data_IF_335862257267
#
_entry.id   IF_335862257267
#
_cell.length_a   1.000
_cell.length_b   1.000
_cell.length_c   1.000
_cell.angle_alpha   90.00
_cell.angle_beta   90.00
_cell.angle_gamma   90.00
#
_symmetry.space_group_name_H-M   'P 1'
#
loop_
_entity.id
_entity.type
_entity.pdbx_description
1 polymer ?
#
# COMPACT_ATOMS: atom_id res chain seq x y z
N UNK A 1 18.89 -23.56 -70.60
CA UNK A 1 17.97 -24.23 -71.15
C UNK A 1 18.33 -25.11 -71.18
N UNK A 2 17.47 -26.22 -70.03
CA UNK A 2 17.85 -28.22 -70.40
C UNK A 2 16.47 -28.58 -71.16
N UNK A 3 16.63 -29.22 -71.69
CA UNK A 3 15.45 -29.72 -72.94
C UNK A 3 14.59 -30.71 -72.04
N UNK A 4 13.67 -30.37 -71.56
CA UNK A 4 12.06 -30.99 -70.91
C UNK A 4 11.63 -32.29 -71.31
N UNK A 5 12.28 -33.04 -72.28
CA UNK A 5 12.17 -34.30 -72.54
C UNK A 5 12.52 -35.76 -72.16
N UNK A 6 12.56 -35.60 -70.56
CA UNK A 6 13.21 -36.85 -70.27
C UNK A 6 12.14 -37.28 -68.35
N UNK A 7 11.29 -36.38 -68.17
CA UNK A 7 10.79 -36.47 -66.98
C UNK A 7 9.64 -37.25 -67.78
N UNK A 8 9.94 -38.05 -67.91
CA UNK A 8 8.44 -38.97 -68.07
C UNK A 8 8.72 -39.91 -66.62
N UNK A 9 8.19 -40.27 -65.69
CA UNK A 9 7.75 -41.01 -64.65
C UNK A 9 9.03 -39.96 -63.16
N UNK A 10 8.18 -39.20 -62.71
CA UNK A 10 8.30 -39.62 -61.46
C UNK A 10 7.15 -39.24 -60.51
N UNK A 11 5.95 -39.73 -60.15
CA UNK A 11 4.74 -39.40 -59.40
C UNK A 11 5.06 -39.05 -57.73
N UNK A 12 5.01 -37.91 -57.08
CA UNK A 12 4.79 -37.12 -55.96
C UNK A 12 5.85 -36.27 -55.51
N UNK A 13 5.24 -34.95 -55.50
CA UNK A 13 5.96 -34.08 -54.71
C UNK A 13 7.14 -33.04 -54.79
N UNK A 14 8.36 -33.70 -55.72
CA UNK A 14 9.36 -32.69 -55.63
C UNK A 14 9.68 -32.07 -56.14
N UNK A 15 8.72 -31.34 -56.82
CA UNK A 15 8.70 -29.76 -57.46
C UNK A 15 8.39 -28.60 -57.03
N UNK A 16 7.84 -28.77 -56.02
CA UNK A 16 7.17 -27.66 -55.04
C UNK A 16 9.05 -27.53 -54.46
N UNK A 17 9.70 -29.02 -53.55
CA UNK A 17 11.11 -28.84 -53.29
C UNK A 17 11.93 -28.12 -53.82
N UNK A 18 12.20 -28.58 -55.30
CA UNK A 18 12.90 -28.54 -56.39
C UNK A 18 12.72 -27.02 -56.69
N UNK A 19 11.59 -26.05 -56.50
CA UNK A 19 11.82 -24.88 -57.05
C UNK A 19 12.08 -24.08 -56.14
N UNK A 20 12.10 -24.22 -54.69
CA UNK A 20 12.16 -23.77 -54.23
C UNK A 20 13.94 -23.78 -53.76
N UNK A 21 14.33 -25.16 -53.73
CA UNK A 21 15.80 -25.31 -54.04
C UNK A 21 16.55 -24.62 -55.10
N UNK A 22 15.98 -24.50 -55.95
CA UNK A 22 16.45 -23.73 -57.21
C UNK A 22 16.57 -22.43 -56.97
N UNK A 23 15.40 -21.48 -56.49
CA UNK A 23 15.01 -20.15 -55.96
C UNK A 23 16.35 -20.08 -55.25
N UNK A 24 16.85 -20.80 -54.39
CA UNK A 24 17.40 -20.47 -52.93
C UNK A 24 18.80 -20.81 -53.48
N UNK A 25 19.28 -21.48 -54.32
CA UNK A 25 20.95 -21.54 -54.94
C UNK A 25 21.20 -20.82 -56.13
N UNK A 26 20.30 -20.08 -56.43
CA UNK A 26 20.57 -19.04 -57.71
C UNK A 26 20.28 -18.06 -57.22
N UNK A 27 19.85 -17.59 -55.82
CA UNK A 27 20.03 -16.15 -54.91
C UNK A 27 21.22 -15.89 -54.62
N UNK A 28 22.55 -16.40 -54.33
CA UNK A 28 23.39 -16.68 -54.04
C UNK A 28 23.48 -16.30 -52.40
N UNK A 29 23.91 -17.93 -51.49
CA UNK A 29 24.31 -17.67 -49.76
C UNK A 29 25.46 -17.95 -50.51
N UNK A 30 26.74 -17.16 -49.69
CA UNK A 30 27.98 -17.50 -49.72
C UNK A 30 28.13 -18.55 -48.62
N UNK A 31 28.60 -19.66 -48.80
CA UNK A 31 29.09 -20.36 -47.88
C UNK A 31 29.43 -20.11 -47.15
N UNK A 32 29.31 -19.91 -45.74
CA UNK A 32 29.48 -19.92 -43.94
C UNK A 32 29.45 -21.51 -43.77
N UNK A 33 30.20 -22.11 -43.05
CA UNK A 33 30.61 -23.57 -42.85
C UNK A 33 29.32 -23.46 -41.65
N UNK A 34 28.33 -24.22 -41.53
CA UNK A 34 27.47 -24.90 -40.48
C UNK A 34 25.87 -24.31 -40.60
N UNK A 35 25.83 -23.66 -41.95
CA UNK A 35 23.79 -23.73 -41.68
C UNK A 35 23.25 -24.37 -42.87
N UNK A 36 22.17 -25.27 -42.49
CA UNK A 36 21.73 -25.90 -42.78
C UNK A 36 20.18 -25.87 -43.32
N UNK A 37 19.38 -25.98 -44.42
CA UNK A 37 17.87 -25.52 -44.87
C UNK A 37 17.21 -26.92 -44.64
N UNK A 38 16.80 -27.67 -44.29
CA UNK A 38 16.06 -29.27 -44.42
C UNK A 38 14.46 -29.04 -44.44
N UNK A 39 13.91 -29.12 -45.30
CA UNK A 39 12.62 -29.24 -45.64
C UNK A 39 11.72 -30.98 -45.42
N UNK A 40 11.21 -31.77 -44.26
CA UNK A 40 10.95 -32.86 -44.59
C UNK A 40 9.46 -33.02 -43.85
N UNK A 41 8.43 -32.90 -45.66
CA UNK A 41 7.08 -33.60 -45.04
C UNK A 41 6.52 -31.81 -44.60
N UNK A 42 5.67 -31.39 -43.33
CA UNK A 42 5.01 -30.14 -43.06
C UNK A 42 6.28 -29.37 -42.49
N UNK A 43 7.30 -29.50 -41.80
CA UNK A 43 8.85 -29.23 -40.89
C UNK A 43 9.52 -28.52 -41.55
N UNK A 44 9.73 -27.49 -40.95
CA UNK A 44 11.11 -26.93 -42.02
C UNK A 44 11.95 -26.20 -40.52
N UNK A 45 13.42 -27.05 -41.02
CA UNK A 45 14.37 -26.92 -39.85
C UNK A 45 15.60 -26.13 -40.01
N UNK A 46 15.82 -24.72 -39.44
CA UNK A 46 17.20 -23.75 -40.02
C UNK A 46 17.90 -24.10 -38.69
N UNK A 47 18.91 -24.07 -39.27
CA UNK A 47 20.35 -24.16 -38.31
C UNK A 47 21.31 -23.16 -38.69
N UNK A 48 22.01 -23.18 -37.39
CA UNK A 48 22.97 -21.62 -37.18
C UNK A 48 21.86 -20.04 -37.05
N UNK A 49 22.32 -19.02 -36.76
CA UNK A 49 22.41 -17.77 -36.66
C UNK A 49 20.72 -17.48 -37.78
N UNK A 50 19.99 -17.18 -37.21
CA UNK A 50 18.84 -16.81 -37.67
C UNK A 50 18.38 -15.29 -38.24
N UNK A 51 18.68 -14.64 -39.46
CA UNK A 51 17.99 -13.19 -38.88
C UNK A 51 16.60 -12.75 -39.89
N UNK A 52 15.69 -12.66 -39.20
CA UNK A 52 14.71 -12.69 -39.78
C UNK A 52 14.15 -10.74 -39.54
N UNK A 53 13.93 -10.65 -40.87
CA UNK A 53 13.34 -9.52 -40.77
C UNK A 53 12.04 -8.55 -41.35
N UNK A 54 11.52 -7.67 -40.57
CA UNK A 54 10.23 -7.09 -41.12
C UNK A 54 9.16 -7.83 -40.27
N UNK A 55 7.87 -7.79 -40.46
CA UNK A 55 6.56 -7.88 -39.73
C UNK A 55 6.89 -9.40 -39.82
N UNK A 56 6.58 -10.48 -38.87
CA UNK A 56 6.47 -12.06 -38.63
C UNK A 56 5.28 -12.20 -38.05
N UNK A 57 4.13 -13.37 -38.39
CA UNK A 57 3.91 -13.74 -37.84
C UNK A 57 3.50 -14.97 -37.87
N UNK A 58 3.23 -15.75 -36.30
CA UNK A 58 3.34 -16.99 -36.54
C UNK A 58 1.68 -17.73 -36.29
N UNK A 59 1.58 -18.41 -36.46
CA UNK A 59 -0.16 -19.07 -36.79
C UNK A 59 -0.41 -20.15 -35.81
N UNK A 60 0.57 -20.65 -35.04
CA UNK A 60 0.36 -21.67 -33.75
C UNK A 60 1.42 -21.13 -32.94
N UNK A 61 1.63 -22.04 -31.77
CA UNK A 61 2.86 -21.61 -31.16
C UNK A 61 3.77 -21.39 -31.79
N UNK A 62 4.88 -20.83 -30.40
CA UNK A 62 5.95 -20.10 -31.00
C UNK A 62 7.21 -20.65 -29.61
N UNK A 63 7.47 -21.81 -29.77
CA UNK A 63 8.39 -22.62 -28.53
C UNK A 63 10.00 -22.07 -28.69
N UNK A 64 10.08 -21.34 -27.63
CA UNK A 64 11.78 -21.26 -27.24
C UNK A 64 12.76 -21.60 -26.45
N UNK A 65 13.46 -22.55 -26.85
CA UNK A 65 14.83 -23.38 -25.80
C UNK A 65 15.88 -22.38 -25.16
N UNK A 66 15.70 -21.22 -25.16
CA UNK A 66 16.40 -19.67 -24.49
C UNK A 66 15.85 -18.77 -24.44
N UNK A 67 16.55 -17.92 -24.12
CA UNK A 67 16.07 -16.22 -23.68
C UNK A 67 15.55 -15.94 -25.31
N UNK A 68 14.74 -15.31 -24.83
CA UNK A 68 14.31 -13.88 -25.57
C UNK A 68 14.76 -12.78 -25.52
N UNK A 69 15.27 -11.81 -26.76
CA UNK A 69 15.50 -10.75 -26.24
C UNK A 69 14.73 -10.00 -27.04
N UNK A 70 14.13 -8.69 -26.64
CA UNK A 70 13.43 -8.30 -26.83
C UNK A 70 13.05 -6.72 -26.89
N UNK A 71 14.66 -5.86 -26.94
CA UNK A 71 14.97 -5.11 -27.00
C UNK A 71 14.89 -4.31 -28.56
N UNK A 72 14.71 -3.28 -28.15
CA UNK A 72 14.70 -2.02 -29.54
C UNK A 72 16.32 -1.24 -29.84
N UNK A 73 16.68 -1.45 -29.10
CA UNK A 73 18.23 -1.06 -28.49
C UNK A 73 18.29 0.09 -27.93
N UNK A 74 17.30 0.50 -27.29
CA UNK A 74 17.12 2.20 -25.96
C UNK A 74 16.93 1.30 -24.74
N UNK A 75 16.62 -0.19 -24.82
CA UNK A 75 16.39 -0.92 -23.79
C UNK A 75 14.44 -1.55 -23.63
N UNK A 76 13.51 -0.84 -24.24
CA UNK A 76 12.62 -0.77 -24.25
C UNK A 76 11.89 -2.70 -24.59
N UNK A 77 10.82 -2.64 -23.84
CA UNK A 77 9.78 -4.04 -24.14
C UNK A 77 8.20 -3.30 -24.69
N UNK A 78 8.03 -3.61 -25.82
CA UNK A 78 6.86 -2.78 -26.65
C UNK A 78 5.82 -4.59 -26.72
N UNK A 79 4.87 -4.42 -26.26
CA UNK A 79 4.14 -6.42 -26.32
C UNK A 79 2.71 -5.69 -26.27
N UNK A 80 1.92 -5.46 -27.25
CA UNK A 80 0.42 -5.35 -27.40
C UNK A 80 0.17 -4.40 -28.57
N UNK A 81 -0.86 -3.96 -28.84
CA UNK A 81 -1.37 -3.40 -30.07
C UNK A 81 -0.88 -1.34 -29.45
N UNK A 82 -0.81 -1.15 -29.92
CA UNK A 82 0.04 0.43 -29.89
C UNK A 82 0.99 0.28 -28.67
N UNK A 83 1.49 -0.95 -27.77
CA UNK A 83 2.05 -0.28 -26.39
C UNK A 83 3.47 0.00 -26.43
N UNK A 84 3.99 1.51 -26.04
CA UNK A 84 4.33 2.43 -26.08
C UNK A 84 5.30 3.11 -27.66
N UNK A 85 4.02 2.72 -28.16
CA UNK A 85 3.97 3.11 -29.51
C UNK A 85 4.45 4.52 -29.86
N UNK A 86 4.84 6.00 -29.10
CA UNK A 86 5.41 6.82 -29.19
C UNK A 86 6.78 7.39 -28.88
N UNK A 87 7.45 6.36 -27.90
CA UNK A 87 8.91 6.26 -27.96
C UNK A 87 9.65 6.60 -29.74
N UNK A 88 10.25 7.35 -29.37
CA UNK A 88 11.56 7.65 -30.82
C UNK A 88 12.65 6.87 -29.94
N UNK A 89 13.63 6.31 -31.25
CA UNK A 89 14.81 6.19 -30.96
C UNK A 89 15.86 7.13 -30.72
N UNK A 90 16.48 6.51 -29.20
CA UNK A 90 17.41 7.57 -28.45
C UNK A 90 16.95 8.34 -27.78
N UNK A 91 15.36 7.91 -27.46
CA UNK A 91 14.59 8.65 -25.91
C UNK A 91 13.94 7.57 -25.77
N UNK A 92 13.23 8.29 -24.26
CA UNK A 92 12.08 7.30 -23.93
C UNK A 92 13.22 5.80 -23.50
N UNK A 93 13.81 5.62 -22.66
CA UNK A 93 14.68 4.72 -22.43
C UNK A 93 14.47 3.25 -21.04
N UNK A 94 14.50 1.88 -21.38
CA UNK A 94 14.26 1.18 -20.46
C UNK A 94 12.73 1.05 -19.94
N UNK A 95 12.03 1.43 -20.88
CA UNK A 95 10.15 1.29 -20.64
C UNK A 95 10.19 -0.61 -20.56
N UNK A 96 9.06 -1.09 -19.58
CA UNK A 96 8.20 -2.22 -20.50
C UNK A 96 6.92 -1.79 -20.48
N UNK A 97 6.86 -1.78 -21.41
CA UNK A 97 4.99 -1.44 -21.63
C UNK A 97 4.19 -2.87 -22.19
N UNK A 98 3.29 -3.69 -21.50
CA UNK A 98 2.79 -4.91 -21.44
C UNK A 98 1.21 -4.37 -21.91
N UNK A 99 -0.13 -4.24 -23.22
CA UNK A 99 -1.22 -4.48 -23.06
C UNK A 99 -1.52 -3.44 -24.20
N UNK A 100 -2.28 -3.92 -25.18
CA UNK A 100 -3.28 -2.92 -25.53
C UNK A 100 -3.27 -1.34 -25.58
N UNK A 101 -2.66 -0.21 -25.87
CA UNK A 101 -2.30 1.38 -25.58
C UNK A 101 -1.55 1.48 -24.36
N UNK A 102 -0.74 0.20 -23.46
CA UNK A 102 -0.15 0.31 -22.24
C UNK A 102 1.01 1.49 -22.73
N UNK A 103 1.25 2.52 -22.14
CA UNK A 103 1.94 3.66 -22.60
C UNK A 103 2.01 4.73 -23.62
N UNK A 104 0.85 4.27 -24.45
CA UNK A 104 0.96 4.87 -25.68
C UNK A 104 0.90 6.08 -26.15
N UNK A 105 1.23 6.96 -25.31
CA UNK A 105 1.54 8.15 -25.24
C UNK A 105 2.61 8.82 -24.56
N UNK A 106 3.51 7.82 -24.03
CA UNK A 106 4.89 7.53 -23.53
C UNK A 106 6.16 8.30 -24.75
N UNK A 107 7.01 9.36 -24.61
CA UNK A 107 7.71 9.70 -25.57
C UNK A 107 9.40 10.21 -25.25
N UNK A 108 9.60 10.54 -24.19
CA UNK A 108 10.75 10.67 -23.23
C UNK A 108 10.96 10.40 -21.92
N UNK A 109 10.11 10.00 -21.63
CA UNK A 109 10.02 9.28 -20.12
C UNK A 109 10.29 7.91 -20.04
N UNK A 110 11.54 7.74 -18.88
CA UNK A 110 12.53 6.28 -18.85
C UNK A 110 12.10 5.37 -17.56
N UNK A 111 12.22 4.57 -17.74
CA UNK A 111 12.15 3.75 -16.06
C UNK A 111 10.98 2.90 -15.76
N UNK A 112 9.72 3.08 -16.79
CA UNK A 112 8.72 2.65 -16.56
C UNK A 112 8.40 0.71 -16.72
N UNK A 113 7.62 0.57 -15.41
CA UNK A 113 6.92 -0.49 -15.79
C UNK A 113 5.48 -0.78 -16.39
N UNK A 114 4.72 -0.76 -17.02
CA UNK A 114 3.08 -0.27 -17.49
C UNK A 114 2.80 -1.51 -18.14
N UNK A 115 2.24 -2.33 -17.55
CA UNK A 115 1.33 -3.30 -17.74
C UNK A 115 0.03 -3.25 -17.55
N UNK A 116 -0.72 -3.48 -18.48
CA UNK A 116 -2.04 -3.74 -18.47
C UNK A 116 -2.60 -2.67 -19.59
N UNK A 117 -4.42 -3.23 -19.98
CA UNK A 117 -5.16 -2.48 -21.27
C UNK A 117 -5.11 -0.96 -20.81
N UNK A 118 -4.92 -0.06 -21.12
CA UNK A 118 -5.01 1.36 -21.16
C UNK A 118 -4.27 1.58 -19.62
N UNK A 119 -3.16 1.35 -19.44
CA UNK A 119 -2.17 1.30 -18.28
C UNK A 119 -1.41 2.58 -18.62
N UNK A 120 -1.24 3.52 -17.40
CA UNK A 120 -0.22 5.11 -17.66
C UNK A 120 -0.70 5.28 -19.35
N UNK A 121 -2.03 5.56 -19.63
CA UNK A 121 -2.27 5.92 -21.33
C UNK A 121 -1.64 7.70 -21.04
N UNK A 122 -2.18 8.46 -20.29
CA UNK A 122 -2.04 9.73 -20.57
C UNK A 122 -0.25 10.03 -20.00
N UNK A 123 1.03 9.33 -19.58
CA UNK A 123 2.00 9.47 -19.73
C UNK A 123 2.49 9.69 -20.84
N UNK A 124 3.46 10.61 -20.67
CA UNK A 124 4.49 11.10 -21.70
C UNK A 124 5.59 11.73 -21.78
N UNK A 125 5.99 11.86 -21.03
CA UNK A 125 7.96 12.91 -20.39
C UNK A 125 8.02 12.54 -18.88
N UNK A 126 6.95 11.26 -17.78
CA UNK A 126 6.96 10.97 -16.49
C UNK A 126 8.00 10.10 -16.40
N UNK A 127 8.34 9.56 -15.66
CA UNK A 127 9.62 8.63 -15.47
C UNK A 127 9.44 7.48 -14.01
N UNK A 128 10.42 6.94 -13.95
CA UNK A 128 10.31 5.73 -12.63
C UNK A 128 8.61 5.27 -12.13
N UNK A 129 7.82 5.04 -13.00
CA UNK A 129 6.75 4.86 -12.81
C UNK A 129 6.18 2.95 -12.88
N UNK A 130 5.64 2.58 -12.05
CA UNK A 130 5.06 1.28 -11.93
C UNK A 130 3.75 1.03 -12.45
N UNK A 131 3.49 1.08 -12.75
CA UNK A 131 1.67 0.78 -13.44
C UNK A 131 1.39 -0.75 -13.59
N UNK A 132 0.36 -1.16 -13.06
CA UNK A 132 0.34 -2.70 -12.81
C UNK A 132 -1.40 -3.18 -13.17
N UNK A 133 -2.51 -3.20 -14.09
CA UNK A 133 -3.58 -2.97 -14.41
C UNK A 133 -4.21 -2.81 -15.19
N UNK A 134 -5.55 -2.95 -15.54
CA UNK A 134 -6.46 -2.39 -16.73
C UNK A 134 -6.44 -1.18 -15.89
N UNK A 135 -6.04 0.14 -17.11
CA UNK A 135 -6.87 1.34 -16.69
C UNK A 135 -6.14 1.85 -15.25
N UNK A 136 -4.95 1.01 -14.52
CA UNK A 136 -3.66 1.45 -13.77
C UNK A 136 -3.60 2.91 -14.12
N UNK A 137 -3.76 3.98 -13.45
CA UNK A 137 -2.66 5.11 -13.75
C UNK A 137 -3.29 5.61 -15.13
N UNK A 138 -4.49 5.39 -15.98
CA UNK A 138 -4.53 5.82 -17.12
C UNK A 138 -4.95 7.49 -17.47
N UNK A 139 -4.81 8.37 -16.18
CA UNK A 139 -4.81 9.67 -16.48
C UNK A 139 -3.54 9.85 -16.30
N UNK A 140 -2.33 9.16 -15.22
CA UNK A 140 -1.03 9.85 -14.48
C UNK A 140 -0.38 10.71 -15.02
N UNK A 141 -0.38 11.78 -14.46
CA UNK A 141 1.09 13.10 -15.30
C UNK A 141 2.06 13.03 -14.09
N UNK A 142 2.11 12.40 -13.29
CA UNK A 142 3.43 12.41 -12.42
C UNK A 142 4.16 11.31 -12.50
N UNK A 143 5.44 11.34 -11.60
CA UNK A 143 6.57 10.47 -11.71
C UNK A 143 7.14 9.80 -10.53
N UNK A 144 7.38 8.66 -10.54
CA UNK A 144 7.91 7.83 -9.45
C UNK A 144 7.17 6.98 -8.20
N UNK A 145 5.86 6.81 -9.62
CA UNK A 145 4.31 6.06 -8.68
C UNK A 145 4.66 4.71 -8.49
N UNK A 146 4.06 3.87 -7.62
CA UNK A 146 3.65 2.12 -7.47
C UNK A 146 1.99 2.20 -7.72
N UNK A 147 1.63 1.90 -8.97
CA UNK A 147 0.38 1.94 -8.73
C UNK A 147 -0.42 0.46 -9.60
N UNK A 148 -1.02 -0.20 -8.81
CA UNK A 148 -0.97 -1.74 -8.95
C UNK A 148 -2.41 -2.13 -8.84
N UNK A 149 -3.57 -2.25 -9.86
CA UNK A 149 -4.56 -2.73 -9.41
C UNK A 149 -5.49 -2.59 -10.45
N UNK A 150 -7.03 -3.12 -11.03
CA UNK A 150 -7.65 -2.63 -11.99
C UNK A 150 -8.21 -1.47 -11.35
N UNK A 151 -8.54 -0.41 -12.45
CA UNK A 151 -9.06 1.15 -12.51
C UNK A 151 -8.17 1.71 -11.25
N UNK A 152 -7.14 1.55 -10.60
CA UNK A 152 -6.44 2.13 -9.45
C UNK A 152 -5.94 3.63 -9.82
N UNK A 153 -5.85 4.29 -9.20
CA UNK A 153 -5.84 6.01 -9.67
C UNK A 153 -6.19 6.30 -10.97
N UNK A 154 -7.55 6.33 -11.53
CA UNK A 154 -7.62 6.13 -12.88
C UNK A 154 -7.43 7.50 -13.44
N UNK A 155 -7.42 8.39 -12.37
CA UNK A 155 -7.76 9.92 -12.90
C UNK A 155 -6.88 10.83 -11.60
N UNK A 156 -5.42 10.34 -11.44
CA UNK A 156 -4.82 11.01 -10.56
C UNK A 156 -3.65 12.01 -11.40
N UNK A 157 -3.66 13.77 -11.20
CA UNK A 157 -3.11 14.16 -12.17
C UNK A 157 -2.20 15.25 -11.29
N UNK A 158 -2.04 14.91 -9.92
CA UNK A 158 -1.29 15.81 -9.22
C UNK A 158 -0.64 14.87 -8.05
N UNK A 159 0.40 14.16 -8.40
CA UNK A 159 0.31 12.47 -7.70
C UNK A 159 2.09 11.92 -7.52
N UNK A 160 3.23 12.58 -6.81
CA UNK A 160 4.42 12.45 -6.74
C UNK A 160 4.27 10.98 -5.73
N UNK A 161 5.48 9.96 -5.89
CA UNK A 161 5.90 9.64 -5.18
C UNK A 161 4.84 8.68 -4.10
N UNK A 162 3.23 8.19 -4.33
CA UNK A 162 2.68 7.28 -4.41
C UNK A 162 2.57 6.20 -4.59
N UNK A 163 2.13 5.33 -3.61
CA UNK A 163 2.28 3.14 -3.39
C UNK A 163 0.73 3.49 -3.21
N UNK A 164 0.08 2.99 -4.58
CA UNK A 164 -1.72 2.65 -4.79
C UNK A 164 -1.04 1.16 -5.27
N UNK A 165 -2.36 0.70 -4.17
CA UNK A 165 -2.49 -1.05 -4.49
C UNK A 165 -3.50 -1.71 -4.29
N UNK A 166 -4.52 -1.87 -5.22
CA UNK A 166 -5.63 -2.59 -5.53
C UNK A 166 -6.80 -1.81 -6.06
N UNK A 167 -7.83 -2.95 -6.10
CA UNK A 167 -9.11 -2.47 -7.24
C UNK A 167 -10.10 -0.94 -6.71
N UNK A 168 -9.70 -0.19 -7.89
CA UNK A 168 -10.69 0.91 -7.87
C UNK A 168 -9.92 1.94 -6.24
N UNK A 169 -8.74 1.42 -6.49
CA UNK A 169 -7.87 2.90 -5.26
C UNK A 169 -8.12 3.83 -5.40
N UNK A 170 -8.18 5.25 -4.57
CA UNK A 170 -8.08 6.15 -4.94
C UNK A 170 -9.01 6.74 -6.04
N UNK A 171 -9.95 6.58 -6.69
CA UNK A 171 -10.60 6.70 -8.05
C UNK A 171 -11.33 7.98 -8.38
N UNK A 172 -11.79 8.56 -7.67
CA UNK A 172 -12.87 9.68 -7.29
C UNK A 172 -12.83 10.73 -7.78
N UNK A 173 -11.24 11.38 -7.68
CA UNK A 173 -11.16 12.79 -7.71
C UNK A 173 -9.79 12.87 -7.57
N UNK A 174 -9.98 14.01 -8.92
CA UNK A 174 -8.42 14.87 -9.07
C UNK A 174 -7.66 15.17 -8.03
N UNK A 175 -6.27 14.67 -7.53
CA UNK A 175 -4.96 15.59 -7.30
C UNK A 175 -4.65 14.98 -5.78
N UNK A 176 -3.93 13.26 -6.45
CA UNK A 176 -3.70 12.47 -5.36
C UNK A 176 -2.19 12.86 -4.77
N UNK A 177 -2.37 14.10 -3.65
CA UNK A 177 -1.02 14.31 -3.11
C UNK A 177 -0.12 13.67 -2.70
N UNK A 178 1.23 14.07 -2.61
CA UNK A 178 2.28 13.70 -2.42
C UNK A 178 2.84 12.61 -1.61
N UNK A 179 3.55 11.08 -1.71
CA UNK A 179 3.92 10.42 -0.63
C UNK A 179 2.75 9.84 -0.05
N UNK A 180 1.67 9.39 -0.37
CA UNK A 180 1.01 8.31 0.37
C UNK A 180 1.20 7.10 -0.12
N UNK A 181 0.70 6.13 0.99
CA UNK A 181 0.56 4.46 0.45
C UNK A 181 -0.89 4.68 0.82
N UNK A 182 -1.29 3.95 -0.25
CA UNK A 182 -2.89 3.50 -0.20
C UNK A 182 -3.17 1.56 -0.62
N UNK A 183 -3.30 0.94 0.04
CA UNK A 183 -3.48 -0.38 0.03
C UNK A 183 -4.61 -0.82 0.39
N UNK A 184 -5.63 -1.55 -0.70
CA UNK A 184 -7.06 -2.34 -0.23
C UNK A 184 -7.64 -1.63 -1.72
N UNK A 185 -9.02 -2.38 -1.60
CA UNK A 185 -10.27 -2.40 -2.63
C UNK A 185 -11.08 -1.09 -1.86
N UNK A 186 -11.18 -0.19 -2.94
CA UNK A 186 -11.93 0.70 -2.47
C UNK A 186 -11.45 1.89 -1.60
N UNK A 187 -9.59 1.96 -1.44
CA UNK A 187 -9.03 2.68 -0.45
C UNK A 187 -9.20 3.76 -1.21
N UNK A 188 -9.02 5.50 0.12
CA UNK A 188 -9.12 6.79 -0.28
C UNK A 188 -9.66 7.02 -1.23
N UNK A 189 -11.07 6.85 -1.01
CA UNK A 189 -11.58 7.29 -2.47
C UNK A 189 -11.74 8.12 -3.39
N UNK A 190 -11.21 9.56 -2.49
CA UNK A 190 -10.93 10.92 -3.41
C UNK A 190 -10.13 11.41 -2.45
N UNK A 191 -8.84 11.53 -2.73
CA UNK A 191 -7.57 11.63 -2.06
C UNK A 191 -7.31 12.74 -3.16
N UNK A 192 -8.28 14.28 -2.46
CA UNK A 192 -7.91 15.77 -3.48
C UNK A 192 -6.74 16.52 -3.06
N UNK A 193 -5.84 16.29 -1.86
CA UNK A 193 -4.82 17.46 -1.23
C UNK A 193 -3.95 16.59 -0.10
N UNK A 194 -4.47 15.10 -0.05
CA UNK A 194 -3.55 14.69 1.11
C UNK A 194 -2.67 14.01 1.01
N UNK A 195 -1.56 14.30 1.81
CA UNK A 195 -0.38 13.89 1.96
C UNK A 195 0.12 13.55 3.05
N UNK A 196 1.68 12.72 2.65
CA UNK A 196 2.21 11.77 3.77
C UNK A 196 1.56 10.87 4.86
N UNK A 197 -0.23 9.93 3.58
CA UNK A 197 -0.64 9.14 4.85
C UNK A 197 -0.10 7.64 4.30
N UNK A 198 -0.60 7.27 5.38
CA UNK A 198 -0.45 5.60 4.86
C UNK A 198 -2.17 5.04 5.75
N UNK A 199 -2.77 4.48 4.84
CA UNK A 199 -4.15 4.10 4.50
C UNK A 199 -3.87 2.70 3.72
N UNK A 200 -4.53 1.66 4.90
CA UNK A 200 -4.48 0.50 4.39
C UNK A 200 -5.26 -0.35 5.14
N UNK A 201 -5.95 -0.52 3.78
CA UNK A 201 -7.63 -1.68 4.66
C UNK A 201 -8.34 -1.47 3.25
N UNK A 202 -9.62 -2.29 3.24
CA UNK A 202 -11.08 -2.17 2.62
C UNK A 202 -11.82 -1.28 2.65
N UNK A 203 -12.44 -0.42 2.20
CA UNK A 203 -13.47 0.81 2.52
C UNK A 203 -12.54 1.86 3.62
N UNK A 204 -11.30 1.88 3.80
CA UNK A 204 -10.84 3.08 4.22
C UNK A 204 -10.48 4.11 3.93
N UNK A 205 -11.01 5.26 4.42
CA UNK A 205 -11.01 6.66 4.07
C UNK A 205 -11.92 6.88 3.11
N UNK A 206 -12.84 6.42 2.64
CA UNK A 206 -13.76 6.22 1.19
C UNK A 206 -14.78 7.27 1.35
N UNK A 207 -13.93 8.67 1.65
CA UNK A 207 -14.73 9.93 1.34
C UNK A 207 -14.88 10.59 0.11
N UNK A 208 -15.64 11.05 -0.54
CA UNK A 208 -15.72 11.95 -1.68
C UNK A 208 -14.59 13.24 -1.78
N UNK A 209 -14.10 13.62 -0.61
CA UNK A 209 -13.02 14.38 -0.38
C UNK A 209 -11.96 14.25 0.95
N UNK A 210 -11.04 13.88 0.64
CA UNK A 210 -10.22 13.67 1.28
C UNK A 210 -8.74 14.58 1.52
N UNK A 211 -8.14 15.50 1.96
CA UNK A 211 -7.30 16.09 2.41
C UNK A 211 -6.68 16.17 3.36
N UNK A 212 -6.76 15.61 4.68
CA UNK A 212 -5.94 14.88 5.99
C UNK A 212 -4.79 14.82 5.32
N UNK A 213 -3.37 14.90 6.48
CA UNK A 213 -2.23 14.37 6.02
C UNK A 213 -1.77 14.44 7.63
N UNK A 214 -0.46 13.03 7.06
CA UNK A 214 0.13 12.74 8.20
C UNK A 214 -0.19 11.93 9.15
N UNK A 215 -1.57 10.79 8.66
CA UNK A 215 -2.31 9.70 8.80
C UNK A 215 -1.79 8.64 8.99
N UNK A 216 -1.86 7.37 9.77
CA UNK A 216 -2.06 6.31 9.80
C UNK A 216 -3.42 5.78 9.86
N UNK A 217 -3.59 4.86 8.90
CA UNK A 217 -5.03 4.22 8.94
C UNK A 217 -5.14 3.05 8.64
N UNK A 218 -5.40 2.16 9.37
CA UNK A 218 -4.67 0.40 9.41
C UNK A 218 -6.38 -0.36 10.14
N UNK A 219 -6.88 -0.96 8.76
CA UNK A 219 -8.18 -1.84 8.96
C UNK A 219 -9.54 -1.37 8.20
N UNK A 220 -9.94 -2.52 7.99
CA UNK A 220 -11.76 -2.55 7.37
C UNK A 220 -12.24 -1.39 7.90
N UNK A 221 -12.80 -0.62 6.89
CA UNK A 221 -13.59 0.45 7.21
C UNK A 221 -13.34 1.67 8.48
N UNK A 222 -11.77 1.15 8.66
CA UNK A 222 -11.16 2.23 9.51
C UNK A 222 -11.27 3.58 8.99
N UNK A 223 -11.38 4.76 9.97
CA UNK A 223 -11.43 5.81 9.26
C UNK A 223 -12.58 6.60 8.12
N UNK A 224 -13.43 5.40 7.67
CA UNK A 224 -14.32 5.45 6.59
C UNK A 224 -14.93 6.89 5.63
N UNK A 225 -15.03 7.66 6.76
CA UNK A 225 -15.59 9.15 6.55
C UNK A 225 -14.57 10.68 7.01
N UNK A 226 -13.26 9.82 7.03
CA UNK A 226 -11.79 10.54 7.70
C UNK A 226 -11.67 11.67 6.34
N UNK A 227 -12.27 12.96 6.64
CA UNK A 227 -12.16 13.96 5.44
C UNK A 227 -10.87 15.42 5.57
N UNK A 228 -10.65 15.93 6.52
CA UNK A 228 -9.49 16.79 6.63
C UNK A 228 -8.87 16.56 7.48
N UNK A 229 -8.97 15.38 8.72
CA UNK A 229 -8.23 15.02 9.83
C UNK A 229 -6.82 14.82 9.46
N UNK A 230 -5.91 15.22 10.66
CA UNK A 230 -4.44 15.40 10.10
C UNK A 230 -3.89 14.39 11.41
N UNK A 231 -2.42 13.73 11.54
CA UNK A 231 -2.09 13.45 12.31
C UNK A 231 -2.66 11.98 13.07
N UNK A 232 -3.53 11.46 12.66
CA UNK A 232 -4.34 10.30 13.61
C UNK A 232 -3.95 9.39 13.02
N UNK A 233 -3.80 8.32 14.37
CA UNK A 233 -3.13 6.43 14.17
C UNK A 233 -4.35 6.02 14.30
N UNK A 234 -4.88 5.60 13.64
CA UNK A 234 -6.20 4.20 13.50
C UNK A 234 -5.95 2.63 13.13
N UNK A 235 -5.90 2.25 14.28
CA UNK A 235 -5.72 1.18 13.48
C UNK A 235 -6.50 0.29 14.89
N UNK A 236 -7.14 -1.00 13.56
CA UNK A 236 -8.20 -1.68 13.90
C UNK A 236 -9.27 -1.56 12.95
N UNK A 237 -10.37 -2.87 12.17
CA UNK A 237 -11.42 -2.38 11.43
C UNK A 237 -12.33 -1.58 12.50
N UNK A 238 -13.20 -0.96 11.44
CA UNK A 238 -14.21 0.20 12.10
C UNK A 238 -13.56 1.07 13.21
N UNK A 239 -11.81 0.99 13.52
CA UNK A 239 -10.83 2.87 14.54
C UNK A 239 -11.55 4.13 13.58
N UNK A 240 -12.07 4.79 14.76
CA UNK A 240 -12.54 6.15 13.98
C UNK A 240 -13.33 6.27 12.98
N UNK A 241 -13.94 5.31 12.82
CA UNK A 241 -15.09 4.29 11.65
C UNK A 241 -15.63 6.21 11.36
N UNK A 242 -16.60 7.02 12.01
CA UNK A 242 -16.93 8.10 11.80
C UNK A 242 -16.27 9.71 11.94
N UNK A 243 -15.07 9.17 12.61
CA UNK A 243 -14.07 10.27 12.68
C UNK A 243 -13.98 11.21 11.11
N UNK A 244 -14.10 12.50 10.77
CA UNK A 244 -13.98 13.67 9.86
C UNK A 244 -13.03 14.36 10.02
N UNK A 245 -13.16 15.23 11.44
CA UNK A 245 -11.59 16.31 10.79
C UNK A 245 -11.26 16.49 12.72
N UNK A 246 -11.10 15.53 13.35
CA UNK A 246 -10.39 15.61 14.60
C UNK A 246 -9.10 15.43 14.65
N UNK A 247 -8.26 16.15 15.25
CA UNK A 247 -6.90 15.88 14.49
C UNK A 247 -5.85 15.13 15.46
N UNK A 248 -5.15 14.67 15.73
CA UNK A 248 -4.04 13.76 16.53
C UNK A 248 -4.40 13.03 17.50
N UNK A 249 -5.13 12.48 17.18
CA UNK A 249 -5.83 11.22 17.48
C UNK A 249 -4.97 9.75 17.51
N UNK A 250 -5.16 8.71 18.68
CA UNK A 250 -4.51 7.33 18.89
C UNK A 250 -5.78 6.72 19.06
N UNK A 251 -6.52 5.95 17.98
CA UNK A 251 -7.50 4.86 18.16
C UNK A 251 -7.04 3.88 18.00
N UNK A 252 -6.63 2.30 18.63
CA UNK A 252 -6.45 1.15 18.65
C UNK A 252 -7.15 -0.28 18.66
N UNK A 253 -7.46 -0.70 17.86
CA UNK A 253 -8.40 -1.97 18.26
C UNK A 253 -9.90 -1.83 17.52
N UNK A 254 -10.46 -3.49 17.27
CA UNK A 254 -11.90 -3.78 16.95
C UNK A 254 -12.50 -2.29 17.45
N UNK A 255 -13.00 -1.09 16.41
CA UNK A 255 -14.27 -0.14 16.76
C UNK A 255 -13.99 0.85 17.86
N UNK A 256 -12.72 0.82 17.83
CA UNK A 256 -11.96 1.74 19.18
C UNK A 256 -12.67 3.07 18.83
N UNK A 257 -13.37 3.74 19.57
CA UNK A 257 -14.02 5.29 19.68
C UNK A 257 -14.61 5.45 17.86
N UNK A 258 -15.22 4.52 17.33
CA UNK A 258 -16.07 4.79 16.26
C UNK A 258 -16.81 5.50 16.41
N UNK A 259 -17.66 6.11 17.34
CA UNK A 259 -18.16 7.22 17.52
C UNK A 259 -18.28 8.28 17.46
N UNK A 260 -16.49 8.61 17.70
CA UNK A 260 -16.42 9.96 17.29
C UNK A 260 -15.96 10.54 16.29
N UNK A 261 -16.13 11.97 16.06
CA UNK A 261 -16.62 12.31 14.53
C UNK A 261 -15.90 13.70 14.84
N UNK A 262 -15.48 14.53 15.62
CA UNK A 262 -14.73 16.03 15.37
C UNK A 262 -13.58 15.63 16.39
N UNK A 263 -13.52 15.00 17.23
CA UNK A 263 -12.81 15.75 18.43
C UNK A 263 -11.44 15.03 18.32
N UNK A 264 -10.48 16.01 18.38
CA UNK A 264 -9.03 15.87 19.12
C UNK A 264 -8.23 15.58 20.04
N UNK A 265 -6.75 15.25 19.95
CA UNK A 265 -6.44 15.02 21.03
C UNK A 265 -6.88 13.80 22.02
N UNK A 266 -7.76 12.57 21.28
CA UNK A 266 -8.01 11.75 22.15
C UNK A 266 -6.99 10.22 21.82
N UNK A 267 -7.05 9.59 22.94
CA UNK A 267 -6.60 8.57 23.21
C UNK A 267 -7.74 7.34 23.56
N UNK A 268 -7.54 6.41 22.40
CA UNK A 268 -8.36 5.31 22.63
C UNK A 268 -7.99 3.86 22.07
N UNK A 269 -8.20 2.65 23.35
CA UNK A 269 -7.11 1.54 23.15
C UNK A 269 -8.52 0.64 23.82
N UNK A 270 -9.36 -0.09 22.54
CA UNK A 270 -10.46 -1.19 22.89
C UNK A 270 -10.49 -2.03 21.94
N UNK A 271 -10.91 -3.00 22.11
CA UNK A 271 -11.89 -4.26 20.72
C UNK A 271 -12.97 -4.22 20.82
N UNK A 272 -14.16 -2.85 21.07
CA UNK A 272 -15.32 -2.86 20.78
C UNK A 272 -15.64 -1.84 20.67
N UNK A 273 -16.74 -1.51 20.45
CA UNK A 273 -17.42 -0.67 19.65
C UNK A 273 -18.05 -0.06 21.47
N UNK A 274 -17.67 0.89 22.54
CA UNK A 274 -17.60 1.07 23.95
C UNK A 274 -17.52 2.57 24.00
N UNK A 275 -18.63 3.07 24.72
CA UNK A 275 -18.45 4.62 25.21
C UNK A 275 -17.19 4.54 26.26
N UNK A 276 -17.23 3.38 26.93
CA UNK A 276 -15.94 3.35 27.86
C UNK A 276 -14.89 2.41 27.58
N UNK A 277 -13.76 2.87 26.87
CA UNK A 277 -12.94 1.87 26.01
C UNK A 277 -12.18 1.60 27.84
N UNK A 278 -11.06 0.25 27.21
CA UNK A 278 -10.22 -0.24 28.61
C UNK A 278 -8.77 0.89 28.91
N UNK A 279 -8.60 1.49 28.03
CA UNK A 279 -7.89 2.68 27.86
C UNK A 279 -8.47 3.88 27.16
N UNK A 280 -8.69 5.27 28.07
CA UNK A 280 -8.96 6.15 26.95
C UNK A 280 -8.03 7.16 27.93
N UNK A 281 -7.61 8.17 27.25
CA UNK A 281 -6.99 9.71 27.82
C UNK A 281 -7.43 10.76 26.44
N UNK A 282 -7.12 11.84 26.86
CA UNK A 282 -7.09 13.40 26.41
C UNK A 282 -5.54 13.61 26.19
N UNK A 283 -4.76 14.39 25.75
CA UNK A 283 -3.07 14.62 25.45
C UNK A 283 -3.50 15.74 25.66
N UNK A 284 -4.21 16.72 24.70
CA UNK A 284 -4.53 18.47 25.41
C UNK A 284 -4.75 18.37 26.93
N UNK A 285 -5.29 17.78 28.05
CA UNK A 285 -5.45 17.49 29.48
C UNK A 285 -4.44 16.87 30.16
N UNK A 286 -3.23 16.23 29.36
CA UNK A 286 -2.47 15.12 30.02
C UNK A 286 -3.26 13.85 31.10
N UNK A 287 -4.59 13.69 30.63
CA UNK A 287 -5.29 12.61 31.24
C UNK A 287 -5.25 11.36 30.78
N UNK A 288 -5.68 10.06 31.64
CA UNK A 288 -5.81 8.81 31.52
C UNK A 288 -6.70 8.32 32.25
N UNK A 289 -7.42 7.25 31.62
CA UNK A 289 -8.16 6.48 32.44
C UNK A 289 -7.85 5.14 32.21
N UNK A 290 -8.54 4.56 32.66
CA UNK A 290 -8.82 2.81 32.34
C UNK A 290 -9.49 2.07 32.92
N UNK A 291 -10.66 1.56 32.50
CA UNK A 291 -12.04 0.87 32.62
C UNK A 291 -11.93 -0.17 34.04
N UNK A 292 -10.47 -0.96 33.52
CA UNK A 292 -9.81 -1.62 35.00
C UNK A 292 -8.63 -1.43 35.02
N UNK A 293 -8.58 -1.10 36.09
CA UNK A 293 -7.01 -1.12 37.13
C UNK A 293 -6.94 -2.25 38.19
N UNK A 294 -6.72 -3.86 37.35
CA UNK A 294 -6.09 -4.85 38.19
C UNK A 294 -4.66 -4.45 38.56
N UNK A 295 -4.31 -4.12 39.56
CA UNK A 295 -2.89 -4.48 40.34
C UNK A 295 -2.90 -5.65 40.96
N UNK A 296 -2.21 -6.60 40.08
CA UNK A 296 -1.54 -8.14 39.99
C UNK A 296 -1.01 -7.79 40.85
N UNK A 297 -1.08 -7.82 42.24
CA UNK A 297 -0.20 -8.23 43.50
C UNK A 297 0.27 -10.05 43.40
N UNK A 298 1.57 -10.22 42.85
CA UNK A 298 2.37 -11.72 43.40
C UNK A 298 1.88 -11.91 45.10
N UNK A 299 0.86 -12.70 45.04
CA UNK A 299 0.27 -13.16 46.21
C UNK A 299 -1.06 -12.74 47.18
N UNK A 300 -2.30 -13.02 46.63
CA UNK A 300 -3.55 -12.44 47.72
C UNK A 300 -4.37 -11.15 47.05
N UNK A 301 -5.73 -11.47 46.65
CA UNK A 301 -5.97 -10.53 46.28
C UNK A 301 -6.57 -9.32 47.01
N UNK A 302 -6.12 -8.59 46.34
CA UNK A 302 -6.28 -6.79 46.60
C UNK A 302 -7.23 -6.11 45.29
N UNK A 303 -7.79 -6.59 44.93
CA UNK A 303 -9.39 -5.59 44.27
C UNK A 303 -9.42 -4.52 44.79
N UNK A 304 -8.72 -3.72 43.70
CA UNK A 304 -8.80 -1.86 43.68
C UNK A 304 -10.28 -1.82 42.48
N UNK A 305 -11.39 -1.89 43.33
CA UNK A 305 -12.47 -0.88 42.56
C UNK A 305 -12.42 0.31 41.74
N UNK A 306 -12.36 0.76 40.71
CA UNK A 306 -12.00 1.94 40.17
C UNK A 306 -12.57 3.43 41.09
N UNK A 307 -11.99 4.35 41.33
CA UNK A 307 -12.89 5.55 41.55
C UNK A 307 -11.58 6.34 40.29
N UNK A 308 -12.20 7.20 39.12
CA UNK A 308 -12.08 8.28 38.75
C UNK A 308 -10.68 8.91 39.26
N UNK A 309 -9.81 9.09 38.67
CA UNK A 309 -8.26 9.53 38.97
C UNK A 309 -8.64 10.94 37.96
N UNK A 310 -9.65 11.38 37.80
CA UNK A 310 -9.75 12.39 37.11
C UNK A 310 -10.38 14.29 38.42
N UNK A 311 -10.11 14.09 39.58
CA UNK A 311 -10.43 15.14 40.25
C UNK A 311 -9.01 15.27 41.19
N UNK A 312 -9.02 16.65 40.96
CA UNK A 312 -8.56 17.23 41.95
C UNK A 312 -8.83 17.01 43.89
N UNK A 313 -7.50 16.54 44.68
CA UNK A 313 -7.65 16.26 45.80
C UNK A 313 -7.93 17.90 46.68
N UNK A 314 -9.44 17.63 46.39
CA UNK A 314 -10.28 18.83 47.29
C UNK A 314 -10.51 18.03 48.78
N UNK A 315 -10.10 18.33 49.43
CA UNK A 315 -9.98 18.36 50.84
C UNK A 315 -11.63 18.33 51.05
N UNK A 316 -12.79 16.94 51.19
CA UNK A 316 -14.01 17.73 52.05
C UNK A 316 -13.69 17.09 53.53
N UNK A 317 -13.87 17.72 54.14
CA UNK A 317 -14.17 17.63 55.42
C UNK A 317 -15.53 16.72 55.57
N UNK A 318 -15.51 15.57 56.04
CA UNK A 318 -16.68 15.00 57.04
C UNK A 318 -17.65 14.33 56.03
N UNK A 319 -17.19 12.65 56.32
CA UNK A 319 -18.05 12.02 56.06
C UNK A 319 -18.08 10.18 55.53
N UNK A 320 -18.14 9.63 56.55
CA UNK A 320 -17.80 7.82 56.68
C UNK A 320 -18.54 7.23 55.36
N UNK A 321 -17.94 6.72 54.93
CA UNK A 321 -17.55 5.07 54.24
C UNK A 321 -16.02 4.78 53.88
N UNK A 322 -16.06 3.15 54.09
CA UNK A 322 -15.00 2.56 54.20
C UNK A 322 -13.86 2.06 53.00
N UNK A 323 -12.70 2.14 52.73
CA UNK A 323 -11.90 1.13 52.44
C UNK A 323 -10.54 0.87 52.52
N UNK A 324 -10.59 0.62 54.02
CA UNK A 324 -9.67 -0.34 54.88
C UNK A 324 -8.10 -0.93 54.16
N UNK A 325 -7.34 -0.23 54.07
CA UNK A 325 -6.03 -1.34 53.92
C UNK A 325 -5.70 -1.57 55.36
N UNK A 326 -5.71 -3.01 55.45
CA UNK A 326 -5.38 -3.90 56.34
C UNK A 326 -4.37 -4.59 56.11
N UNK A 327 -3.03 -4.75 56.57
CA UNK A 327 -2.40 -5.57 56.45
C UNK A 327 -1.18 -5.38 57.35
N UNK A 328 -1.54 -6.85 58.50
CA UNK A 328 -1.06 -7.22 59.32
C UNK A 328 0.66 -7.74 59.03
N UNK A 329 1.49 -7.62 59.90
CA UNK A 329 2.79 -7.64 60.52
C UNK A 329 3.65 -8.59 59.45
N UNK A 330 5.02 -7.60 58.95
CA UNK A 330 6.14 -8.15 58.62
C UNK A 330 6.32 -8.40 56.98
N UNK A 331 6.79 -7.70 56.48
CA UNK A 331 8.06 -7.22 55.60
C UNK A 331 8.32 -5.89 54.85
N UNK A 332 9.75 -5.35 54.92
CA UNK A 332 9.66 -3.91 55.26
C UNK A 332 9.98 -3.13 54.17
N UNK A 333 8.98 -2.84 52.89
CA UNK A 333 9.67 -2.08 52.31
C UNK A 333 8.34 -1.67 51.29
N UNK A 334 7.48 -1.79 51.38
CA UNK A 334 6.57 -0.16 51.11
C UNK A 334 5.76 0.61 52.17
N UNK A 335 6.19 1.35 52.89
CA UNK A 335 5.19 2.08 54.31
C UNK A 335 4.42 3.20 53.46
N UNK A 336 4.45 3.77 52.41
CA UNK A 336 4.04 4.64 51.88
C UNK A 336 3.53 4.70 50.40
N UNK A 337 2.29 5.80 50.31
CA UNK A 337 2.42 5.91 48.59
C UNK A 337 2.83 7.60 48.41
N UNK A 338 3.53 7.79 47.40
CA UNK A 338 3.96 8.77 46.71
C UNK A 338 3.11 9.39 45.48
N UNK A 339 2.29 10.87 45.81
CA UNK A 339 1.72 11.21 44.91
C UNK A 339 2.16 12.69 44.76
N UNK A 340 2.05 12.74 43.38
CA UNK A 340 2.98 14.11 43.00
C UNK A 340 1.70 14.86 42.52
N UNK A 341 1.77 16.44 43.17
CA UNK A 341 1.22 17.45 42.68
C UNK A 341 1.29 17.81 41.29
N UNK A 342 0.52 18.89 40.69
CA UNK A 342 0.79 19.52 39.37
C UNK A 342 1.74 20.84 39.85
N UNK A 343 2.11 20.72 41.12
CA UNK A 343 3.06 21.78 40.99
C UNK A 343 4.57 21.04 40.99
N UNK A 344 4.59 20.00 40.85
CA UNK A 344 5.88 18.93 41.26
C UNK A 344 6.05 18.57 42.59
N UNK A 345 5.68 18.75 43.61
CA UNK A 345 5.62 18.43 45.01
C UNK A 345 4.96 16.79 45.69
N UNK A 346 5.90 16.39 45.83
CA UNK A 346 5.16 14.92 46.62
C UNK A 346 4.73 15.30 47.78
N UNK A 347 3.60 13.99 47.76
CA UNK A 347 3.07 14.12 48.86
C UNK A 347 2.82 12.71 48.98
N UNK A 348 3.52 12.33 50.47
CA UNK A 348 3.53 11.08 50.87
C UNK A 348 2.44 10.44 51.88
N UNK A 349 1.73 9.36 51.72
CA UNK A 349 0.62 9.18 52.83
C UNK A 349 0.84 7.88 52.97
N UNK A 350 1.08 7.86 54.65
CA UNK A 350 1.46 6.88 55.13
C UNK A 350 0.75 6.46 56.56
N UNK A 351 1.19 5.07 57.26
CA UNK A 351 0.14 5.22 58.61
C UNK A 351 0.52 5.90 59.24
N UNK A 352 -0.84 6.71 60.49
CA UNK A 352 -0.43 7.25 61.32
C UNK A 352 0.38 6.72 62.28
N UNK A 353 1.60 6.99 62.60
CA UNK A 353 2.25 6.40 63.52
C UNK A 353 1.70 6.18 65.30
N UNK A 354 0.83 7.32 65.66
CA UNK A 354 0.01 7.26 67.06
C UNK A 354 -1.05 5.91 66.88
N UNK A 355 -1.64 5.58 65.61
CA UNK A 355 -2.75 4.65 65.33
C UNK A 355 -3.59 5.38 64.72
N UNK A 356 -4.97 4.54 64.67
CA UNK A 356 -5.90 4.87 63.94
C UNK A 356 -5.78 6.11 62.50
N UNK A 357 -5.75 5.41 61.09
CA UNK A 357 -5.76 6.75 60.05
C UNK A 357 -4.93 6.83 59.50
N UNK A 358 -4.23 7.58 58.57
CA UNK A 358 -3.52 8.10 57.62
C UNK A 358 -3.35 9.48 57.11
N UNK A 359 -1.33 9.29 57.74
CA UNK A 359 -0.82 10.74 57.58
C UNK A 359 -0.65 11.07 56.30
N UNK A 360 -0.47 12.34 55.81
CA UNK A 360 -0.14 12.93 54.61
C UNK A 360 1.36 13.89 55.17
N UNK A 361 2.26 13.73 54.51
CA UNK A 361 3.21 14.81 54.50
C UNK A 361 3.92 14.90 52.72
N UNK A 362 4.52 16.56 53.01
CA UNK A 362 5.46 16.78 51.85
C UNK A 362 6.80 16.28 51.98
N UNK A 363 7.13 15.84 53.26
CA UNK A 363 8.24 15.06 53.60
C UNK A 363 8.21 13.83 53.61
N UNK A 364 9.73 13.15 53.03
CA UNK A 364 9.33 11.50 52.79
C UNK A 364 9.45 11.14 54.33
N UNK A 365 8.58 10.00 54.69
CA UNK A 365 8.33 9.18 55.89
C UNK A 365 9.31 9.09 56.38
#
# INVERSE_FOLDING_TARGET
>A
MFKLSQISAIKSRPLFTLAIALALVLGGWGSSSGASFDIFGDEVSLSGEQIITGKKTFEGDLTLKGLLDIDDGDGNIGIGTTACDSITAGSGLRNICIGSAAGTALTTGDDSIIIGVDAGKALTTQIDNVLIGYKAGEDLTDSSNVIIGKEAATNATDATQNVIIGGIAATNGILVGDKNVFIGYQVAGSATSATDNVIIGVNAATVNTFTGANNVVVGQDAARTLTSANQNTLVGSDAGKILTSGDDNVFLGFAACATLTTESDQLCIDNTNTTTPLIQGNFSTDSLTANAFEFLVPSGTAVMHAANITDNWTTQAGGTTSSEIDRGASDTDITYIALRNADGTLVYIYPNPSGEGVHASTAKP
#
